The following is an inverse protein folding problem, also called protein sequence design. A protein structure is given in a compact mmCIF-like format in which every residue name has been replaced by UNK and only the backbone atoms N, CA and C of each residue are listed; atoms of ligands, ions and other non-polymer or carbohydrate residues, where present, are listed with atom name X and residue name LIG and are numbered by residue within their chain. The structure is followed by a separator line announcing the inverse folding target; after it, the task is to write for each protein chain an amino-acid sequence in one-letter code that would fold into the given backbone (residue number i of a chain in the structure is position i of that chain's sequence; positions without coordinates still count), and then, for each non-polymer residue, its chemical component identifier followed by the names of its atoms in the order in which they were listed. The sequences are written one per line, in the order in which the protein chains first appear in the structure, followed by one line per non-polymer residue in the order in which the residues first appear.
data_IF_395338805284
#
_entry.id   IF_395338805284
#
_cell.length_a   1.000
_cell.length_b   1.000
_cell.length_c   1.000
_cell.angle_alpha   90.00
_cell.angle_beta   90.00
_cell.angle_gamma   90.00
#
_symmetry.space_group_name_H-M   'P 1'
#
loop_
_entity.id
_entity.type
_entity.pdbx_description
1 polymer ?
#
# COMPACT_ATOMS: atom_id res chain seq x y z
N UNK A 1 26.76 -1.65 -48.12
CA UNK A 1 26.31 -3.14 -47.39
C UNK A 1 25.69 -2.06 -45.92
N UNK A 2 24.49 -2.48 -45.63
CA UNK A 2 23.80 -1.96 -44.96
C UNK A 2 23.73 -2.60 -43.48
N UNK A 3 24.53 -2.34 -42.58
CA UNK A 3 24.81 -3.46 -41.19
C UNK A 3 22.97 -2.88 -40.86
N UNK A 4 22.73 -3.46 -40.73
CA UNK A 4 21.45 -4.24 -39.90
C UNK A 4 21.49 -3.70 -38.35
N UNK A 5 21.15 -2.80 -37.99
CA UNK A 5 21.50 -2.56 -36.48
C UNK A 5 20.93 -3.30 -35.73
N UNK A 6 21.04 -4.83 -35.58
CA UNK A 6 20.73 -6.13 -34.75
C UNK A 6 20.18 -5.25 -33.80
N UNK A 7 18.73 -5.48 -33.52
CA UNK A 7 17.93 -5.23 -31.98
C UNK A 7 18.77 -5.78 -31.31
N UNK A 8 19.73 -5.34 -30.03
CA UNK A 8 20.82 -5.77 -29.39
C UNK A 8 19.87 -7.11 -28.49
N UNK A 9 19.87 -8.23 -28.41
CA UNK A 9 19.65 -9.84 -27.53
C UNK A 9 19.13 -9.52 -26.45
N UNK A 10 17.95 -8.69 -26.36
CA UNK A 10 17.26 -8.66 -24.90
C UNK A 10 16.33 -9.26 -24.72
N UNK A 11 15.99 -10.25 -25.67
CA UNK A 11 14.87 -11.16 -25.20
C UNK A 11 15.38 -12.42 -24.60
N UNK A 12 16.64 -12.81 -25.27
CA UNK A 12 17.19 -14.09 -24.73
C UNK A 12 17.99 -14.29 -23.21
N UNK A 13 19.00 -13.11 -23.27
CA UNK A 13 19.22 -12.67 -21.68
C UNK A 13 17.90 -12.64 -20.99
N UNK A 14 16.98 -11.88 -21.14
CA UNK A 14 15.73 -11.84 -20.25
C UNK A 14 15.04 -12.74 -19.72
N UNK A 15 15.10 -13.65 -20.68
CA UNK A 15 14.56 -15.16 -20.66
C UNK A 15 15.65 -16.21 -19.41
N UNK A 16 17.06 -16.60 -20.03
CA UNK A 16 17.79 -16.53 -19.08
C UNK A 16 17.89 -16.27 -17.39
N UNK A 17 17.67 -15.15 -17.50
CA UNK A 17 17.56 -14.43 -16.20
C UNK A 17 16.41 -14.87 -15.47
N UNK A 18 15.16 -14.73 -16.38
CA UNK A 18 13.58 -15.03 -15.68
C UNK A 18 13.86 -16.71 -15.17
N UNK A 19 14.38 -17.39 -16.17
CA UNK A 19 14.61 -19.03 -15.67
C UNK A 19 15.69 -18.97 -14.30
N UNK A 20 16.28 -18.47 -14.42
CA UNK A 20 17.77 -18.22 -13.03
C UNK A 20 16.85 -17.97 -11.90
N UNK A 21 16.30 -16.58 -12.09
CA UNK A 21 15.63 -15.80 -10.72
C UNK A 21 14.27 -17.04 -10.28
N UNK A 22 13.96 -17.80 -11.03
CA UNK A 22 12.35 -18.59 -10.27
C UNK A 22 13.44 -19.53 -9.75
N UNK A 23 14.48 -20.23 -10.27
CA UNK A 23 15.27 -21.15 -9.28
C UNK A 23 15.63 -20.42 -8.14
N UNK A 24 16.26 -19.75 -8.19
CA UNK A 24 17.29 -19.41 -6.82
C UNK A 24 16.75 -18.39 -6.14
N UNK A 25 15.87 -17.56 -6.45
CA UNK A 25 14.86 -16.69 -5.71
C UNK A 25 15.23 -15.88 -5.07
N UNK A 26 16.04 -14.63 -5.49
CA UNK A 26 17.03 -13.84 -4.82
C UNK A 26 15.96 -12.77 -4.32
N UNK A 27 14.75 -12.16 -4.96
CA UNK A 27 13.90 -11.65 -4.14
C UNK A 27 13.35 -11.98 -2.96
N UNK A 28 12.88 -13.10 -2.35
CA UNK A 28 12.99 -13.57 -1.68
C UNK A 28 13.83 -14.15 -0.67
N UNK A 29 14.93 -13.40 -0.33
CA UNK A 29 15.94 -13.90 0.61
C UNK A 29 15.20 -12.85 1.43
N UNK A 30 15.83 -13.17 2.93
CA UNK A 30 15.88 -12.43 4.41
C UNK A 30 16.05 -10.73 3.84
N UNK A 31 15.52 -10.04 4.62
CA UNK A 31 15.77 -8.56 4.69
C UNK A 31 17.63 -8.33 4.83
N UNK A 32 18.61 -7.84 3.77
CA UNK A 32 19.86 -7.98 4.14
C UNK A 32 20.32 -8.39 3.27
N UNK A 33 20.05 -9.46 3.24
CA UNK A 33 20.55 -10.91 2.01
C UNK A 33 20.21 -10.62 0.56
N UNK A 34 19.43 -10.00 -0.18
CA UNK A 34 18.89 -9.70 -1.22
C UNK A 34 19.78 -9.32 -1.98
N UNK A 35 20.58 -8.33 -2.15
CA UNK A 35 22.05 -8.35 -2.82
C UNK A 35 22.87 -9.76 -2.76
N UNK A 36 23.05 -9.72 -1.82
CA UNK A 36 23.85 -11.06 -2.27
C UNK A 36 23.11 -12.06 -2.93
N UNK A 37 22.05 -12.30 -2.92
CA UNK A 37 21.21 -13.31 -3.94
C UNK A 37 21.35 -13.11 -5.23
N UNK A 38 20.82 -11.80 -5.81
CA UNK A 38 21.31 -11.00 -6.84
C UNK A 38 22.79 -11.20 -7.29
N UNK A 39 24.05 -11.16 -6.78
CA UNK A 39 25.41 -11.04 -6.79
C UNK A 39 25.71 -12.58 -6.98
N UNK A 40 25.03 -13.91 -6.51
CA UNK A 40 24.94 -15.50 -6.70
C UNK A 40 24.37 -15.63 -8.02
N UNK A 41 23.49 -15.08 -8.50
CA UNK A 41 22.48 -15.46 -9.45
C UNK A 41 23.65 -14.68 -10.86
N UNK A 42 23.98 -13.90 -10.46
CA UNK A 42 24.64 -13.31 -11.47
C UNK A 42 25.94 -13.84 -11.70
N UNK A 43 26.73 -14.21 -10.68
CA UNK A 43 28.08 -15.14 -11.35
C UNK A 43 27.88 -16.40 -11.62
N UNK A 44 26.29 -17.25 -11.24
CA UNK A 44 25.85 -18.36 -12.26
C UNK A 44 25.44 -17.95 -13.20
N UNK A 45 25.02 -17.27 -13.92
CA UNK A 45 24.54 -16.56 -15.58
C UNK A 45 25.94 -16.65 -15.81
N UNK A 46 27.02 -15.78 -15.40
CA UNK A 46 28.05 -15.61 -16.18
C UNK A 46 29.14 -16.78 -16.56
N UNK A 47 29.03 -17.43 -15.52
CA UNK A 47 29.53 -18.44 -15.63
C UNK A 47 29.08 -19.85 -16.47
N UNK A 48 27.52 -20.08 -17.06
CA UNK A 48 27.16 -20.36 -17.93
C UNK A 48 27.78 -19.77 -19.34
N UNK A 49 28.58 -20.23 -20.24
CA UNK A 49 28.96 -20.29 -21.53
C UNK A 49 27.95 -19.89 -22.61
N UNK A 50 26.41 -20.37 -22.20
CA UNK A 50 25.19 -19.72 -23.43
C UNK A 50 24.92 -18.69 -22.84
N UNK A 51 25.67 -17.70 -21.76
CA UNK A 51 25.40 -16.26 -21.25
C UNK A 51 25.88 -15.28 -22.15
N UNK A 52 25.11 -14.76 -23.23
CA UNK A 52 26.18 -14.11 -24.33
C UNK A 52 27.00 -12.33 -23.39
N UNK A 53 27.13 -12.51 -22.06
CA UNK A 53 27.87 -11.27 -21.43
C UNK A 53 28.98 -12.10 -20.42
N UNK A 54 30.05 -11.70 -20.89
CA UNK A 54 31.58 -12.02 -19.42
C UNK A 54 30.92 -11.38 -18.41
N UNK A 55 30.12 -10.02 -18.41
CA UNK A 55 30.22 -9.55 -16.69
C UNK A 55 28.70 -9.42 -16.74
N UNK A 56 28.06 -9.40 -15.81
CA UNK A 56 26.78 -8.83 -14.81
C UNK A 56 26.88 -9.09 -13.53
N UNK A 57 26.85 -8.11 -13.14
CA UNK A 57 26.59 -7.44 -11.36
C UNK A 57 25.33 -7.98 -10.75
N UNK A 58 24.31 -8.32 -9.55
CA UNK A 58 23.82 -8.53 -8.92
C UNK A 58 22.96 -7.41 -8.96
N UNK A 59 23.43 -6.05 -8.82
CA UNK A 59 22.51 -5.20 -9.17
C UNK A 59 21.83 -4.61 -10.16
N UNK A 60 22.65 -5.28 -11.49
CA UNK A 60 22.12 -4.57 -12.86
C UNK A 60 21.22 -6.01 -13.37
N UNK A 61 21.66 -7.73 -12.57
CA UNK A 61 20.53 -8.18 -12.98
C UNK A 61 19.27 -7.85 -12.11
N UNK A 62 19.22 -7.53 -11.24
CA UNK A 62 18.09 -7.02 -9.92
C UNK A 62 17.49 -5.90 -10.26
N UNK A 63 17.99 -5.13 -11.45
CA UNK A 63 17.11 -3.68 -12.07
C UNK A 63 16.60 -4.19 -13.49
N UNK A 64 17.43 -5.08 -13.98
CA UNK A 64 16.42 -5.32 -15.43
C UNK A 64 15.59 -6.63 -14.84
N UNK A 65 15.50 -7.50 -13.83
CA UNK A 65 14.54 -8.48 -13.19
C UNK A 65 13.10 -7.25 -13.19
N UNK A 66 13.53 -6.29 -12.44
CA UNK A 66 12.43 -5.14 -11.86
C UNK A 66 11.81 -4.29 -13.11
N UNK A 67 12.18 -4.16 -13.82
CA UNK A 67 12.21 -3.68 -15.93
C UNK A 67 11.03 -4.86 -16.31
N UNK A 68 11.56 -5.89 -16.04
CA UNK A 68 10.74 -6.96 -16.99
C UNK A 68 9.52 -7.20 -16.11
N UNK A 69 9.65 -7.75 -14.50
CA UNK A 69 7.99 -7.75 -14.01
C UNK A 69 7.25 -6.46 -13.82
N UNK A 70 7.85 -5.04 -14.13
CA UNK A 70 7.03 -3.90 -14.12
C UNK A 70 6.52 -3.92 -15.44
N UNK A 71 7.07 -4.10 -16.42
CA UNK A 71 6.61 -3.97 -17.89
C UNK A 71 5.63 -5.02 -18.13
N UNK A 72 5.54 -5.76 -17.26
CA UNK A 72 4.23 -6.90 -17.72
C UNK A 72 3.75 -6.70 -16.69
N UNK A 73 2.99 -6.28 -15.56
CA UNK A 73 2.26 -5.90 -15.07
C UNK A 73 1.48 -4.34 -15.58
N UNK A 74 2.58 -3.76 -16.14
CA UNK A 74 1.89 -2.33 -17.05
C UNK A 74 1.45 -3.25 -18.61
N UNK A 75 1.36 -4.23 -19.27
CA UNK A 75 1.01 -4.80 -20.47
C UNK A 75 -0.23 -5.26 -20.23
N UNK A 76 -0.11 -6.33 -19.26
CA UNK A 76 -1.51 -6.67 -18.60
C UNK A 76 -2.82 -5.84 -18.39
N UNK A 77 -2.30 -4.56 -18.19
CA UNK A 77 -3.40 -3.05 -18.66
C UNK A 77 -3.48 -2.95 -19.80
N UNK A 78 -3.00 -3.25 -21.20
CA UNK A 78 -3.14 -2.78 -21.98
C UNK A 78 -3.25 -3.73 -23.11
N UNK A 79 -3.39 -5.18 -23.15
CA UNK A 79 -3.61 -6.18 -23.83
C UNK A 79 -2.94 -6.97 -24.66
N UNK A 80 -2.93 -8.72 -24.60
CA UNK A 80 -2.57 -9.75 -25.38
C UNK A 80 -2.26 -9.15 -26.81
N UNK A 81 -1.33 -8.81 -27.44
CA UNK A 81 -0.39 -9.10 -28.81
C UNK A 81 0.94 -9.15 -28.40
N UNK A 82 1.20 -10.50 -28.96
CA UNK A 82 2.29 -10.75 -30.01
C UNK A 82 3.22 -11.82 -29.81
N UNK A 83 2.92 -12.71 -30.77
CA UNK A 83 3.78 -14.06 -31.27
C UNK A 83 4.42 -14.88 -30.41
N UNK A 84 4.05 -15.96 -30.02
CA UNK A 84 4.60 -17.57 -30.39
C UNK A 84 5.81 -17.78 -29.44
N UNK A 85 6.71 -16.93 -29.03
CA UNK A 85 8.03 -16.66 -28.14
C UNK A 85 7.62 -16.06 -26.92
N UNK A 86 7.11 -14.78 -27.04
CA UNK A 86 6.45 -14.93 -25.90
C UNK A 86 5.93 -16.01 -24.41
N UNK A 87 5.52 -16.92 -24.96
CA UNK A 87 4.23 -18.30 -24.22
C UNK A 87 5.13 -18.66 -22.90
N UNK A 88 6.45 -18.52 -23.21
CA UNK A 88 7.29 -18.97 -21.57
C UNK A 88 7.91 -18.15 -20.92
N UNK A 89 7.97 -16.56 -21.41
CA UNK A 89 8.26 -15.37 -21.01
C UNK A 89 7.16 -15.36 -19.74
N UNK A 90 5.81 -15.67 -20.53
CA UNK A 90 5.02 -15.14 -19.87
C UNK A 90 4.24 -15.40 -19.01
N UNK A 91 4.56 -17.21 -19.06
CA UNK A 91 4.50 -18.12 -17.80
C UNK A 91 5.68 -17.97 -16.78
N UNK A 92 6.47 -17.68 -17.05
CA UNK A 92 7.72 -17.10 -15.90
C UNK A 92 7.73 -15.94 -15.10
N UNK A 93 7.02 -15.11 -15.87
CA UNK A 93 6.85 -13.62 -15.47
C UNK A 93 5.57 -13.55 -14.04
N UNK A 94 4.22 -14.49 -14.86
CA UNK A 94 3.21 -15.11 -14.02
C UNK A 94 3.32 -15.72 -12.86
N UNK A 95 3.98 -16.89 -12.65
CA UNK A 95 4.51 -17.24 -11.90
C UNK A 95 5.40 -16.50 -10.83
N UNK A 96 6.75 -15.67 -11.37
CA UNK A 96 7.01 -14.87 -10.91
C UNK A 96 6.46 -13.34 -9.71
N UNK A 97 5.57 -13.37 -10.09
CA UNK A 97 4.34 -12.26 -10.04
C UNK A 97 3.88 -13.18 -8.95
N UNK A 98 3.16 -14.07 -8.96
CA UNK A 98 2.41 -14.92 -7.80
C UNK A 98 3.35 -15.17 -6.68
N UNK A 99 4.77 -15.57 -7.41
CA UNK A 99 5.77 -15.86 -5.62
C UNK A 99 5.49 -14.29 -5.00
N UNK A 100 6.16 -13.37 -5.57
CA UNK A 100 6.20 -11.81 -5.16
C UNK A 100 4.97 -11.48 -4.88
N UNK A 101 4.12 -11.55 -4.56
CA UNK A 101 2.44 -11.57 -4.51
C UNK A 101 1.96 -12.40 -3.19
N UNK A 102 2.14 -13.63 -3.07
CA UNK A 102 2.36 -14.62 -1.94
C UNK A 102 3.14 -14.28 -1.08
N UNK A 103 4.62 -13.88 -1.44
CA UNK A 103 5.28 -13.75 -0.16
C UNK A 103 4.90 -12.21 0.22
N UNK A 104 4.77 -11.28 -0.26
CA UNK A 104 4.34 -10.01 0.12
C UNK A 104 2.68 -9.85 1.05
N UNK A 105 1.91 -11.32 0.65
CA UNK A 105 0.58 -11.19 1.34
C UNK A 105 1.15 -11.67 2.60
N UNK A 106 2.00 -12.90 2.57
CA UNK A 106 2.18 -13.93 4.07
C UNK A 106 3.49 -12.81 4.80
N UNK A 107 4.16 -11.92 4.62
CA UNK A 107 4.28 -11.13 5.48
C UNK A 107 3.99 -9.96 5.81
N UNK A 108 2.78 -9.39 5.79
CA UNK A 108 1.15 -8.74 6.21
C UNK A 108 0.79 -9.66 7.14
N UNK A 109 0.70 -10.36 6.91
CA UNK A 109 -0.34 -11.23 7.43
C UNK A 109 0.48 -11.81 9.03
N UNK A 110 1.53 -12.01 8.37
CA UNK A 110 3.02 -12.40 10.25
C UNK A 110 2.98 -11.01 10.76
N UNK A 111 2.58 -9.69 10.36
CA UNK A 111 2.74 -8.39 11.22
C UNK A 111 1.21 -8.41 11.74
N UNK A 112 0.16 -8.80 11.11
CA UNK A 112 -1.20 -8.70 11.70
C UNK A 112 -0.83 -9.03 12.84
N UNK A 113 -0.95 -10.75 12.59
CA UNK A 113 -1.07 -11.75 13.38
C UNK A 113 0.13 -11.20 14.79
N UNK A 114 1.34 -11.01 14.59
CA UNK A 114 2.26 -10.64 15.80
C UNK A 114 1.29 -9.56 16.42
N UNK A 115 0.95 -8.19 15.54
CA UNK A 115 0.01 -7.28 16.31
C UNK A 115 -1.05 -7.31 16.99
N UNK A 116 -1.78 -8.62 16.73
CA UNK A 116 -3.22 -8.94 17.12
C UNK A 116 -2.57 -10.00 18.50
N UNK A 117 -1.34 -10.34 18.75
CA UNK A 117 -1.06 -11.15 19.81
C UNK A 117 -0.60 -10.24 21.14
N UNK A 118 0.33 -9.04 20.40
CA UNK A 118 0.64 -7.76 21.63
C UNK A 118 -0.65 -7.11 21.89
N UNK A 119 -1.82 -6.70 20.97
CA UNK A 119 -2.70 -6.06 21.32
C UNK A 119 -3.47 -7.12 22.99
N UNK A 120 -3.42 -8.31 22.31
CA UNK A 120 -3.82 -9.30 23.29
C UNK A 120 -3.16 -9.30 24.70
N UNK A 121 -1.68 -9.47 24.65
CA UNK A 121 -1.06 -9.38 25.64
C UNK A 121 -1.03 -7.86 26.79
N UNK A 122 -1.53 -7.10 25.63
CA UNK A 122 -1.09 -5.36 26.02
C UNK A 122 -2.58 -5.56 27.45
N UNK A 123 -3.94 -5.82 26.88
CA UNK A 123 -5.08 -6.13 27.36
C UNK A 123 -5.38 -6.82 28.26
N UNK A 124 -4.74 -7.99 28.59
CA UNK A 124 -4.39 -8.98 29.43
C UNK A 124 -3.42 -8.18 30.90
N UNK A 125 -2.44 -7.56 30.17
CA UNK A 125 -1.74 -6.74 31.10
C UNK A 125 -2.64 -6.03 31.92
N UNK A 126 -3.56 -4.72 31.33
CA UNK A 126 -4.38 -3.89 31.42
C UNK A 126 -5.51 -4.68 32.67
N UNK A 127 -5.85 -5.42 32.09
CA UNK A 127 -6.88 -6.48 33.31
C UNK A 127 -5.82 -6.78 34.47
N UNK A 128 -5.14 -7.50 34.08
CA UNK A 128 -4.43 -7.82 35.61
C UNK A 128 -3.92 -7.22 36.66
N UNK A 129 -3.92 -5.65 35.92
CA UNK A 129 -3.47 -4.37 36.92
C UNK A 129 -4.50 -4.25 37.49
N UNK A 130 -5.82 -3.93 36.61
CA UNK A 130 -6.96 -3.53 37.36
C UNK A 130 -8.05 -4.21 38.31
N UNK A 131 -7.21 -5.77 38.55
CA UNK A 131 -7.78 -6.72 39.45
C UNK A 131 -7.12 -6.53 40.85
N UNK A 132 -5.54 -6.26 40.34
CA UNK A 132 -4.52 -5.86 41.16
C UNK A 132 -4.42 -4.78 42.07
N UNK A 133 -5.51 -3.87 41.87
CA UNK A 133 -5.18 -2.25 42.63
C UNK A 133 -6.57 -2.67 44.22
N UNK A 134 -5.48 -2.25 45.42
CA UNK A 134 -6.11 -2.49 46.29
C UNK A 134 -7.64 -1.56 46.06
N UNK A 135 -8.81 -2.14 47.27
CA UNK A 135 -9.99 -1.84 47.18
C UNK A 135 -10.04 -0.16 47.66
N UNK A 136 -9.79 0.39 48.42
CA UNK A 136 -9.69 1.97 48.31
C UNK A 136 -8.91 2.86 46.96
N UNK A 137 -8.28 2.35 46.36
CA UNK A 137 -7.71 2.81 44.92
C UNK A 137 -8.85 2.08 43.85
N UNK A 138 -9.37 1.20 44.09
CA UNK A 138 -10.70 1.00 42.71
C UNK A 138 -11.87 1.98 43.18
N UNK A 139 -12.04 2.50 44.01
CA UNK A 139 -13.09 3.74 43.88
C UNK A 139 -12.57 4.97 43.74
N UNK A 140 -11.48 5.48 43.83
CA UNK A 140 -10.70 6.52 43.55
C UNK A 140 -10.56 6.54 41.63
N UNK A 141 -10.24 5.05 41.08
CA UNK A 141 -10.15 4.71 39.42
C UNK A 141 -11.27 4.83 38.91
N UNK A 142 -12.32 4.51 39.45
CA UNK A 142 -13.50 4.65 39.03
C UNK A 142 -14.38 6.30 39.23
N UNK A 143 -14.02 6.72 40.03
CA UNK A 143 -13.95 8.28 40.14
C UNK A 143 -13.48 9.01 38.82
N UNK A 144 -12.27 7.99 38.56
CA UNK A 144 -11.72 9.38 37.68
C UNK A 144 -12.51 8.97 36.11
N UNK A 145 -12.23 7.94 35.95
CA UNK A 145 -13.17 7.29 34.59
C UNK A 145 -14.59 8.00 34.23
N UNK A 146 -15.49 7.99 35.36
CA UNK A 146 -16.05 8.80 35.17
C UNK A 146 -16.81 10.31 35.16
N UNK A 147 -15.13 10.57 35.82
CA UNK A 147 -15.02 12.49 35.53
C UNK A 147 -14.39 12.66 33.87
N UNK A 148 -13.34 11.31 33.60
CA UNK A 148 -13.23 11.62 32.27
C UNK A 148 -14.69 11.44 31.03
N UNK A 149 -15.20 10.22 30.75
CA UNK A 149 -16.77 10.46 30.70
C UNK A 149 -17.51 11.46 30.59
N UNK A 150 -17.79 12.31 31.60
CA UNK A 150 -18.61 13.29 31.92
C UNK A 150 -17.64 14.40 30.92
N UNK A 151 -16.44 14.86 30.95
CA UNK A 151 -15.82 15.62 30.15
C UNK A 151 -15.94 15.25 28.67
N UNK A 152 -15.92 14.28 28.40
CA UNK A 152 -15.48 14.04 26.82
C UNK A 152 -17.00 14.46 26.73
N UNK A 153 -18.46 13.75 27.20
CA UNK A 153 -19.44 14.20 26.89
C UNK A 153 -20.01 16.12 26.87
N UNK A 154 -19.62 16.31 27.52
CA UNK A 154 -19.55 18.32 27.77
C UNK A 154 -18.89 18.96 26.83
N UNK A 155 -17.69 17.97 26.04
CA UNK A 155 -16.95 18.82 25.09
C UNK A 155 -17.82 18.31 23.81
N UNK A 156 -18.44 17.29 23.48
CA UNK A 156 -19.34 17.12 22.53
C UNK A 156 -20.27 17.90 22.41
N UNK A 157 -20.91 17.94 23.58
CA UNK A 157 -22.59 18.89 23.82
C UNK A 157 -22.01 20.04 23.45
N UNK A 158 -21.18 20.77 23.85
CA UNK A 158 -20.53 22.35 23.59
C UNK A 158 -20.39 22.27 21.87
N UNK A 159 -19.52 21.08 21.80
CA UNK A 159 -19.36 21.26 19.80
C UNK A 159 -20.68 21.18 19.20
N UNK A 160 -21.81 20.42 19.59
CA UNK A 160 -22.46 20.00 18.88
C UNK A 160 -23.62 21.47 18.77
N UNK A 161 -23.90 22.26 19.75
CA UNK A 161 -24.27 23.65 20.15
C UNK A 161 -23.41 24.83 19.55
N UNK A 162 -22.30 24.73 19.32
CA UNK A 162 -21.49 25.70 17.90
C UNK A 162 -21.78 25.40 16.52
N UNK A 163 -22.18 23.73 16.55
CA UNK A 163 -22.14 23.51 14.99
C UNK A 163 -24.50 24.21 14.66
N UNK A 164 -24.75 23.78 15.45
CA UNK A 164 -25.90 24.12 15.83
C UNK A 164 -26.51 25.69 15.84
N UNK A 165 -25.71 26.72 16.03
CA UNK A 165 -25.89 28.27 16.42
C UNK A 165 -25.07 28.15 15.11
N UNK A 166 -24.38 27.49 14.62
CA UNK A 166 -24.00 27.89 13.18
C UNK A 166 -24.22 27.99 11.57
N UNK A 167 -25.50 26.65 11.62
CA UNK A 167 -26.75 26.66 11.27
C UNK A 167 -27.74 26.99 11.18
N UNK A 168 -27.93 27.73 12.47
CA UNK A 168 -29.04 29.22 12.41
C UNK A 168 -28.63 30.00 11.88
N UNK A 169 -27.23 30.38 12.10
CA UNK A 169 -26.62 32.25 10.95
C UNK A 169 -26.39 31.66 9.74
N UNK A 170 -26.62 29.87 9.34
CA UNK A 170 -26.71 30.11 8.08
C UNK A 170 -28.03 30.50 7.35
N UNK A 171 -28.79 29.56 7.92
CA UNK A 171 -30.26 29.83 7.61
C UNK A 171 -31.14 31.27 7.85
N UNK A 172 -30.46 31.65 8.66
CA UNK A 172 -30.68 33.29 8.66
C UNK A 172 -30.51 34.20 7.89
N UNK A 173 -29.39 33.69 7.23
CA UNK A 173 -28.59 34.81 5.99
C UNK A 173 -28.87 34.19 4.47
N UNK A 174 -29.71 33.17 4.67
CA UNK A 174 -30.35 32.99 3.38
C UNK A 174 -32.01 32.98 3.24
N UNK A 175 -32.45 33.13 4.31
CA UNK A 175 -33.80 34.11 4.68
C UNK A 175 -33.89 35.49 4.67
N UNK A 176 -32.94 36.23 4.95
CA UNK A 176 -32.67 37.54 4.14
C UNK A 176 -32.34 37.28 2.70
N UNK A 177 -31.49 36.77 2.05
CA UNK A 177 -31.34 36.70 1.16
C UNK A 177 -32.75 36.61 0.22
N UNK A 178 -33.75 35.43 0.32
CA UNK A 178 -34.68 35.12 -0.04
C UNK A 178 -35.95 36.41 0.36
N UNK A 179 -36.09 37.18 1.72
CA UNK A 179 -36.69 38.30 1.45
C UNK A 179 -36.06 39.04 0.23
N UNK A 180 -34.76 39.28 0.57
CA UNK A 180 -34.32 40.71 -0.60
C UNK A 180 -35.08 40.71 -2.18
N UNK A 181 -34.94 39.10 -2.35
CA UNK A 181 -35.14 38.75 -4.05
C UNK A 181 -36.52 38.43 -4.04
N UNK A 182 -37.33 38.27 -2.96
CA UNK A 182 -38.54 38.69 -3.17
C UNK A 182 -39.21 40.36 -2.74
N UNK A 183 -38.48 41.16 -2.38
CA UNK A 183 -38.42 42.47 -2.02
C UNK A 183 -38.39 42.57 -3.86
N UNK A 184 -37.31 42.60 -4.06
CA UNK A 184 -37.00 43.32 -5.59
C UNK A 184 -38.13 42.72 -6.66
N UNK A 185 -38.41 41.63 -6.48
CA UNK A 185 -39.71 41.18 -7.49
C UNK A 185 -40.86 41.75 -7.57
N UNK A 186 -41.30 42.31 -6.19
CA UNK A 186 -42.59 42.69 -5.74
C UNK A 186 -42.06 44.01 -6.26
N UNK A 187 -40.88 45.38 -6.11
CA UNK A 187 -40.81 46.20 -6.22
C UNK A 187 -40.80 46.66 -8.37
N UNK A 188 -40.44 45.64 -8.59
CA UNK A 188 -40.54 45.09 -10.21
C UNK A 188 -41.36 44.47 -10.87
N UNK A 189 -42.93 43.94 -9.79
CA UNK A 189 -43.69 44.17 -10.87
C UNK A 189 -44.96 44.87 -10.39
N UNK A 190 -44.82 46.27 -9.43
CA UNK A 190 -44.98 47.31 -9.38
C UNK A 190 -44.88 48.62 -10.03
N UNK A 191 -43.75 48.35 -10.79
CA UNK A 191 -43.15 49.21 -12.06
C UNK A 191 -44.07 49.31 -13.43
N UNK A 192 -44.79 48.15 -13.46
CA UNK A 192 -45.37 47.71 -14.64
C UNK A 192 -47.24 48.56 -14.44
#
# INVERSE_FOLDING_TARGET
KLVESRRRNFTDEGLALLRQALRDRPFLQPRGSIPAGWDALAATLVADDSFPRENLSGNTASGRFDKLINAYRDHDADAATLSGEESEKVVLLDELIALIDDHAARTVASKATGGLKRQREEKASLAARQYNIPPKRRREAELKNLLISLKEKEIVDKKAEREELAMQHAREREEDKIKRTKQRLSDSIAFY
#
